data_IF_215450556474
#
_entry.id   IF_215450556474
#
_cell.length_a   1.000
_cell.length_b   1.000
_cell.length_c   1.000
_cell.angle_alpha   90.00
_cell.angle_beta   90.00
_cell.angle_gamma   90.00
#
_symmetry.space_group_name_H-M   'P 1'
#
loop_
_entity.id
_entity.type
_entity.pdbx_description
1 polymer ?
#
# COMPACT_ATOMS: atom_id res chain seq x y z
N UNK A 1 12.09 9.57 -44.19
CA UNK A 1 11.76 7.99 -43.55
C UNK A 1 10.84 8.25 -42.38
N UNK A 2 9.56 6.75 -43.05
CA UNK A 2 8.64 6.66 -42.19
C UNK A 2 9.36 5.80 -40.92
N UNK A 3 9.65 6.11 -39.75
CA UNK A 3 9.83 5.56 -38.49
C UNK A 3 9.44 4.40 -38.46
N UNK A 4 9.93 2.72 -38.72
CA UNK A 4 9.45 1.99 -38.32
C UNK A 4 8.86 1.72 -37.07
N UNK A 5 7.50 1.14 -37.12
CA UNK A 5 7.05 0.91 -35.95
C UNK A 5 7.84 -0.29 -35.33
N UNK A 6 7.73 0.27 -33.83
CA UNK A 6 7.73 -0.93 -33.10
C UNK A 6 7.02 -2.06 -32.50
N UNK A 7 7.59 -2.99 -32.03
CA UNK A 7 6.36 -4.10 -31.28
C UNK A 7 6.93 -4.23 -29.55
N UNK A 8 6.29 -3.49 -29.00
CA UNK A 8 6.82 -3.29 -27.42
C UNK A 8 6.10 -4.30 -26.56
N UNK A 9 6.31 -5.49 -26.00
CA UNK A 9 6.29 -6.31 -25.02
C UNK A 9 6.26 -5.49 -23.34
N UNK A 10 5.35 -6.14 -22.77
CA UNK A 10 5.17 -5.32 -21.10
C UNK A 10 4.86 -6.58 -20.49
N UNK A 11 5.50 -6.31 -19.55
CA UNK A 11 5.15 -7.91 -18.40
C UNK A 11 5.45 -7.03 -17.22
N UNK A 12 4.11 -7.28 -16.63
CA UNK A 12 3.86 -7.31 -15.16
C UNK A 12 4.14 -8.63 -13.99
N UNK A 13 5.07 -8.47 -13.24
CA UNK A 13 5.33 -9.56 -12.78
C UNK A 13 4.74 -10.00 -11.59
N UNK A 14 4.66 -9.22 -10.63
CA UNK A 14 3.96 -9.42 -9.50
C UNK A 14 2.60 -10.32 -9.70
N UNK A 15 1.36 -9.78 -11.33
CA UNK A 15 0.49 -9.80 -11.74
C UNK A 15 0.59 -11.44 -12.27
N UNK A 16 1.79 -11.74 -12.73
CA UNK A 16 1.55 -13.19 -12.95
C UNK A 16 2.06 -14.22 -12.45
N UNK A 17 2.77 -13.52 -11.23
CA UNK A 17 3.13 -14.74 -10.00
C UNK A 17 1.88 -14.97 -8.83
N UNK A 18 1.23 -13.98 -8.52
CA UNK A 18 0.45 -13.82 -7.84
C UNK A 18 -1.01 -13.08 -7.96
N UNK A 19 -0.97 -12.66 -8.75
CA UNK A 19 -1.93 -11.77 -9.32
C UNK A 19 -1.94 -10.54 -8.48
N UNK A 20 -2.43 -9.28 -9.17
CA UNK A 20 -2.24 -7.78 -8.25
C UNK A 20 -3.59 -7.20 -8.34
N UNK A 21 -3.86 -6.00 -7.46
CA UNK A 21 -5.38 -5.50 -7.49
C UNK A 21 -5.71 -4.39 -8.22
N UNK A 22 -4.01 -3.85 -8.57
CA UNK A 22 -4.29 -2.45 -9.15
C UNK A 22 -3.39 -2.87 -10.65
N UNK A 23 -3.09 -2.28 -11.41
CA UNK A 23 -2.25 -2.23 -12.35
C UNK A 23 -1.06 -1.89 -12.31
N UNK A 24 0.22 -2.04 -12.60
CA UNK A 24 1.32 -1.30 -12.26
C UNK A 24 1.78 0.00 -13.49
N UNK A 25 1.64 1.17 -12.54
CA UNK A 25 1.94 2.16 -13.19
C UNK A 25 2.95 2.63 -13.85
N UNK A 26 3.96 2.03 -14.06
CA UNK A 26 4.88 2.17 -14.60
C UNK A 26 4.99 1.31 -16.24
N UNK A 27 4.24 -0.16 -16.04
CA UNK A 27 3.57 -0.28 -17.38
C UNK A 27 2.56 0.87 -17.90
N UNK A 28 1.66 1.01 -17.18
CA UNK A 28 0.83 2.12 -18.19
C UNK A 28 1.70 3.10 -18.83
N UNK A 29 2.92 3.68 -18.20
CA UNK A 29 3.57 4.68 -18.91
C UNK A 29 4.28 4.61 -19.68
N UNK A 30 5.12 3.07 -19.25
CA UNK A 30 6.04 2.64 -20.65
C UNK A 30 4.52 2.62 -21.90
N UNK A 31 3.40 1.81 -21.83
CA UNK A 31 2.50 1.32 -22.80
C UNK A 31 2.10 2.68 -23.50
N UNK A 32 1.70 3.84 -22.42
CA UNK A 32 1.13 5.42 -22.82
C UNK A 32 2.61 5.99 -23.88
N UNK A 33 3.51 5.83 -23.63
CA UNK A 33 4.65 6.70 -24.66
C UNK A 33 4.71 6.12 -25.63
N UNK A 34 4.71 4.80 -25.99
CA UNK A 34 5.17 4.15 -26.70
C UNK A 34 3.76 3.66 -27.68
N UNK A 35 2.53 4.22 -27.67
CA UNK A 35 1.23 3.82 -28.33
C UNK A 35 1.40 5.20 -29.33
N UNK A 36 1.93 6.33 -28.54
CA UNK A 36 1.28 7.83 -28.83
C UNK A 36 2.46 8.36 -29.81
N UNK A 37 3.69 7.22 -29.83
CA UNK A 37 4.89 7.20 -31.13
C UNK A 37 4.55 6.43 -32.07
N UNK A 38 2.79 5.73 -32.05
CA UNK A 38 2.34 5.13 -33.02
C UNK A 38 3.05 3.23 -33.42
N UNK A 39 3.98 2.99 -32.36
CA UNK A 39 4.80 1.76 -31.75
C UNK A 39 3.38 0.92 -31.45
N UNK A 40 3.14 -0.85 -31.53
CA UNK A 40 2.42 -2.06 -31.24
C UNK A 40 3.01 -1.62 -29.95
N UNK A 41 1.88 -1.80 -28.83
CA UNK A 41 2.34 -2.35 -27.45
C UNK A 41 1.06 -3.72 -26.69
N UNK A 42 1.95 -4.45 -26.69
CA UNK A 42 1.05 -5.46 -25.73
C UNK A 42 1.74 -5.59 -24.54
N UNK A 43 0.45 -6.31 -23.46
CA UNK A 43 0.89 -6.93 -21.97
C UNK A 43 1.31 -8.66 -22.25
N UNK A 44 2.20 -8.54 -21.74
CA UNK A 44 2.71 -10.26 -22.37
C UNK A 44 1.77 -10.89 -20.48
N UNK A 45 1.31 -12.01 -20.87
CA UNK A 45 0.51 -12.84 -19.76
C UNK A 45 0.59 -13.86 -19.42
N UNK A 46 2.20 -14.18 -19.96
CA UNK A 46 2.86 -15.64 -20.02
C UNK A 46 4.08 -15.55 -19.64
N UNK A 47 5.42 -16.24 -19.05
CA UNK A 47 6.74 -16.23 -19.24
C UNK A 47 7.02 -16.71 -20.40
N UNK A 48 6.37 -17.95 -20.85
CA UNK A 48 6.97 -18.61 -21.99
C UNK A 48 7.34 -17.73 -23.11
N UNK A 49 5.66 -16.63 -23.75
CA UNK A 49 6.15 -15.64 -24.28
C UNK A 49 7.16 -14.71 -24.37
N UNK A 50 7.60 -14.72 -23.12
CA UNK A 50 8.80 -13.62 -22.78
C UNK A 50 9.95 -14.44 -23.57
N UNK A 51 9.82 -15.90 -23.28
CA UNK A 51 11.25 -16.71 -23.38
C UNK A 51 11.47 -17.33 -24.79
N UNK A 52 10.28 -17.38 -25.46
CA UNK A 52 10.00 -18.13 -26.41
C UNK A 52 9.72 -17.60 -27.67
N UNK A 53 9.56 -15.70 -27.51
CA UNK A 53 9.05 -15.20 -28.74
C UNK A 53 9.95 -14.38 -29.35
N UNK A 54 10.88 -15.17 -29.51
CA UNK A 54 12.42 -14.74 -30.47
C UNK A 54 11.92 -13.65 -31.72
N UNK A 55 12.65 -12.93 -31.67
CA UNK A 55 12.05 -11.55 -33.03
C UNK A 55 10.50 -11.06 -32.75
N UNK A 56 9.74 -11.53 -32.07
CA UNK A 56 8.33 -10.79 -31.84
C UNK A 56 8.16 -9.76 -31.45
N UNK A 57 9.30 -9.24 -30.17
CA UNK A 57 9.12 -7.93 -29.73
C UNK A 57 10.73 -7.27 -30.32
N UNK A 58 10.71 -6.05 -30.57
CA UNK A 58 12.05 -5.39 -30.25
C UNK A 58 12.17 -5.04 -29.52
N UNK A 59 11.38 -5.13 -28.42
CA UNK A 59 12.19 -4.73 -26.68
C UNK A 59 11.03 -5.15 -25.95
N UNK A 60 11.26 -5.63 -24.85
CA UNK A 60 10.49 -6.42 -23.56
C UNK A 60 11.07 -5.14 -22.35
N UNK A 61 9.62 -4.58 -21.91
CA UNK A 61 9.71 -4.69 -20.24
C UNK A 61 9.26 -5.36 -19.39
N UNK A 62 10.21 -5.31 -17.97
CA UNK A 62 9.68 -6.08 -16.85
C UNK A 62 9.05 -5.73 -15.33
N UNK A 63 8.26 -5.00 -15.30
CA UNK A 63 8.41 -4.27 -13.89
C UNK A 63 8.03 -5.39 -12.94
N UNK A 64 8.59 -4.83 -12.21
CA UNK A 64 8.77 -6.17 -10.32
C UNK A 64 8.43 -5.21 -9.56
N UNK A 65 7.47 -5.03 -8.46
CA UNK A 65 7.04 -3.98 -7.06
C UNK A 65 7.69 -4.68 -5.74
N UNK A 66 7.54 -6.08 -6.09
CA UNK A 66 7.52 -6.69 -4.78
C UNK A 66 8.91 -7.90 -4.99
N UNK A 67 9.72 -7.42 -3.94
CA UNK A 67 11.10 -8.26 -3.58
C UNK A 67 10.64 -9.79 -3.60
N UNK A 68 9.66 -10.37 -2.89
CA UNK A 68 9.33 -11.28 -3.12
C UNK A 68 8.54 -12.18 -4.38
N UNK A 69 8.20 -11.51 -5.15
CA UNK A 69 7.48 -11.79 -6.76
C UNK A 69 8.58 -12.66 -7.30
N UNK A 70 8.21 -14.24 -7.92
CA UNK A 70 8.84 -14.93 -8.27
C UNK A 70 9.41 -14.36 -9.86
N UNK A 71 10.48 -14.70 -10.18
CA UNK A 71 10.88 -14.42 -11.66
C UNK A 71 11.07 -15.90 -12.39
N UNK A 72 10.77 -16.60 -12.84
CA UNK A 72 11.25 -18.14 -13.05
C UNK A 72 11.96 -18.23 -14.19
N UNK A 73 12.33 -16.85 -14.88
CA UNK A 73 13.21 -16.79 -16.34
C UNK A 73 14.34 -15.97 -15.64
N UNK A 74 15.78 -16.40 -16.32
CA UNK A 74 16.59 -15.67 -16.58
C UNK A 74 16.21 -14.30 -17.27
N UNK A 75 16.40 -12.70 -16.90
CA UNK A 75 16.31 -11.67 -17.26
C UNK A 75 17.48 -11.19 -18.28
N UNK A 76 18.76 -11.74 -17.65
CA UNK A 76 19.89 -11.05 -18.32
C UNK A 76 20.15 -12.44 -19.53
N UNK A 77 19.60 -13.10 -19.72
CA UNK A 77 20.07 -14.21 -21.12
C UNK A 77 18.81 -13.62 -21.90
N UNK A 78 17.96 -12.87 -21.88
CA UNK A 78 16.72 -12.22 -22.77
C UNK A 78 17.20 -11.16 -23.33
N UNK A 79 18.09 -11.12 -24.78
CA UNK A 79 18.49 -9.81 -25.65
C UNK A 79 17.13 -8.76 -25.97
N UNK A 80 17.15 -8.01 -25.80
CA UNK A 80 16.44 -6.70 -26.16
C UNK A 80 15.22 -6.68 -25.03
N UNK A 81 15.68 -6.68 -23.74
CA UNK A 81 14.73 -7.06 -22.38
C UNK A 81 15.52 -5.65 -21.36
N UNK A 82 15.04 -5.18 -20.72
CA UNK A 82 14.62 -3.94 -19.78
C UNK A 82 13.90 -4.51 -18.59
N UNK A 83 14.46 -4.32 -17.42
CA UNK A 83 13.74 -4.90 -16.40
C UNK A 83 13.73 -3.80 -15.25
N UNK A 84 13.11 -3.33 -14.16
CA UNK A 84 12.49 -2.34 -13.48
C UNK A 84 11.73 -2.16 -12.20
N UNK A 85 11.93 -1.45 -11.51
CA UNK A 85 10.93 -1.22 -10.30
C UNK A 85 11.45 -1.64 -8.79
N UNK A 86 10.73 -1.57 -8.01
CA UNK A 86 11.62 -1.30 -6.16
C UNK A 86 11.56 -2.72 -6.18
N UNK A 87 11.37 -3.80 -6.45
CA UNK A 87 11.35 -5.50 -5.86
C UNK A 87 12.27 -5.74 -6.27
N UNK A 88 13.01 -5.37 -8.04
CA UNK A 88 14.71 -5.80 -8.38
C UNK A 88 15.73 -4.86 -7.33
N UNK A 89 15.93 -3.66 -6.33
CA UNK A 89 16.58 -3.18 -6.24
C UNK A 89 16.31 -2.65 -4.54
N UNK A 90 15.42 -3.46 -3.80
CA UNK A 90 15.33 -2.80 -2.76
C UNK A 90 16.21 -3.14 -1.81
N UNK A 91 16.93 -4.41 -1.60
CA UNK A 91 18.10 -4.26 -1.12
C UNK A 91 19.39 -3.84 -1.99
N UNK A 92 19.23 -2.65 -2.81
CA UNK A 92 20.63 -2.02 -3.31
C UNK A 92 19.28 -0.37 -3.18
N UNK A 93 18.61 -0.32 -2.45
CA UNK A 93 17.78 1.08 -1.88
C UNK A 93 19.13 2.31 -1.84
N UNK A 94 20.01 2.49 -2.62
CA UNK A 94 21.21 3.07 -2.05
C UNK A 94 20.53 4.41 -3.12
N UNK A 95 20.92 5.50 -2.54
CA UNK A 95 20.74 6.81 -3.96
C UNK A 95 21.55 6.57 -5.15
N UNK A 96 20.98 6.50 -6.10
CA UNK A 96 21.79 6.26 -7.36
C UNK A 96 21.60 4.86 -7.87
N UNK A 97 21.13 3.79 -7.00
CA UNK A 97 21.16 2.25 -7.09
C UNK A 97 19.56 2.04 -8.37
N UNK A 98 18.27 2.71 -7.81
CA UNK A 98 17.28 2.93 -8.64
C UNK A 98 17.86 2.87 -10.18
N UNK A 99 16.73 2.33 -10.96
CA UNK A 99 16.92 2.70 -12.37
C UNK A 99 15.05 3.05 -12.26
N UNK A 100 15.02 4.24 -12.43
CA UNK A 100 14.31 5.00 -12.61
C UNK A 100 13.58 5.28 -14.22
N UNK A 101 12.34 5.19 -14.25
CA UNK A 101 12.01 5.37 -15.70
C UNK A 101 12.69 6.68 -16.48
N UNK A 102 13.07 6.72 -17.54
CA UNK A 102 13.59 8.16 -17.76
C UNK A 102 12.38 9.40 -18.39
N UNK A 103 12.96 9.73 -17.40
CA UNK A 103 11.84 11.60 -17.62
C UNK A 103 10.73 11.82 -18.33
N UNK A 104 11.00 11.10 -20.01
CA UNK A 104 9.83 11.40 -20.74
C UNK A 104 8.82 10.40 -20.71
N UNK A 105 9.12 9.22 -19.83
CA UNK A 105 8.32 7.77 -19.94
C UNK A 105 7.88 8.51 -18.62
N UNK A 106 8.39 9.09 -17.41
CA UNK A 106 8.03 9.22 -15.84
C UNK A 106 6.68 10.03 -16.29
N UNK A 107 7.14 11.28 -16.61
CA UNK A 107 6.13 12.21 -16.67
C UNK A 107 4.70 11.92 -18.28
N UNK A 108 4.60 10.51 -18.69
CA UNK A 108 4.32 10.24 -19.72
C UNK A 108 2.25 9.77 -19.01
N UNK A 109 1.50 10.54 -19.88
CA UNK A 109 0.17 9.69 -19.72
C UNK A 109 0.12 8.63 -19.49
N UNK A 110 -0.20 7.50 -18.48
CA UNK A 110 -0.72 5.93 -18.34
C UNK A 110 -1.82 5.88 -19.25
N UNK A 111 -1.23 4.82 -20.08
CA UNK A 111 -2.05 4.26 -20.97
C UNK A 111 -3.20 3.24 -20.09
N UNK A 112 -4.34 3.93 -19.54
CA UNK A 112 -5.11 2.67 -18.85
C UNK A 112 -6.34 1.53 -19.42
N UNK A 113 -5.58 1.47 -20.91
CA UNK A 113 -6.56 0.41 -21.54
C UNK A 113 -5.06 -0.82 -21.75
N UNK A 114 -3.77 -0.89 -21.21
CA UNK A 114 -3.22 -1.75 -21.49
C UNK A 114 -3.50 -3.02 -20.85
N UNK A 115 -4.34 -3.16 -19.69
CA UNK A 115 -4.89 -4.26 -18.99
C UNK A 115 -6.20 -4.58 -19.49
N UNK A 116 -6.74 -4.19 -20.45
CA UNK A 116 -8.77 -3.86 -20.91
C UNK A 116 -8.36 -5.71 -21.19
N UNK A 117 -7.58 -6.19 -22.38
CA UNK A 117 -7.83 -7.74 -22.49
C UNK A 117 -7.86 -8.47 -21.25
N UNK A 118 -6.58 -8.36 -20.52
CA UNK A 118 -6.54 -9.52 -19.42
C UNK A 118 -7.77 -9.42 -18.71
N UNK A 119 -8.14 -8.09 -17.72
CA UNK A 119 -9.63 -8.03 -17.12
C UNK A 119 -10.87 -8.60 -18.18
N UNK A 120 -10.32 -8.55 -19.40
CA UNK A 120 -11.79 -9.00 -20.20
C UNK A 120 -11.69 -10.84 -20.24
N UNK A 121 -10.73 -11.58 -20.21
CA UNK A 121 -10.43 -13.03 -20.08
C UNK A 121 -10.81 -13.39 -18.45
N UNK A 122 -10.52 -12.48 -17.59
CA UNK A 122 -10.75 -12.88 -16.05
C UNK A 122 -12.42 -12.80 -15.80
N UNK A 123 -12.87 -11.63 -16.29
CA UNK A 123 -14.37 -12.18 -16.00
C UNK A 123 -14.96 -12.73 -17.29
N UNK A 124 -14.66 -13.41 -18.35
CA UNK A 124 -15.19 -14.41 -18.99
C UNK A 124 -14.69 -15.70 -18.30
N UNK A 125 -13.70 -15.94 -17.59
CA UNK A 125 -13.56 -16.79 -16.41
C UNK A 125 -14.31 -16.97 -15.09
N UNK A 126 -15.26 -16.11 -15.27
CA UNK A 126 -16.39 -15.98 -13.83
C UNK A 126 -15.73 -15.07 -12.89
N UNK A 127 -14.94 -14.18 -12.98
CA UNK A 127 -14.16 -13.36 -12.27
C UNK A 127 -15.05 -12.44 -11.98
N UNK A 128 -15.67 -11.81 -11.17
CA UNK A 128 -16.68 -10.60 -10.67
C UNK A 128 -15.69 -8.96 -10.94
N UNK A 129 -16.73 -8.48 -12.07
CA UNK A 129 -15.76 -7.12 -12.34
C UNK A 129 -15.65 -6.42 -11.10
N UNK A 130 -16.44 -6.45 -10.18
CA UNK A 130 -16.26 -5.24 -9.03
C UNK A 130 -14.64 -5.72 -8.27
N UNK A 131 -13.51 -7.21 -8.87
CA UNK A 131 -12.56 -7.11 -8.39
C UNK A 131 -11.52 -6.41 -8.65
N UNK A 132 -11.81 -5.74 -10.47
CA UNK A 132 -10.97 -5.18 -11.31
C UNK A 132 -11.53 -3.38 -11.49
N UNK A 133 -12.02 -3.12 -10.18
CA UNK A 133 -12.12 -1.59 -10.18
C UNK A 133 -10.97 -0.41 -10.11
N UNK A 134 -10.34 -1.39 -9.31
CA UNK A 134 -8.73 -0.53 -9.91
C UNK A 134 -8.09 -0.65 -11.09
N UNK A 135 -8.37 -1.46 -11.74
CA UNK A 135 -8.00 -1.47 -13.40
C UNK A 135 -8.44 -0.31 -13.93
N UNK A 136 -9.81 -0.72 -13.86
CA UNK A 136 -11.36 0.21 -14.83
C UNK A 136 -11.31 1.47 -14.40
N UNK A 137 -11.67 1.43 -13.06
CA UNK A 137 -12.60 3.03 -12.83
C UNK A 137 -11.44 4.41 -12.35
N UNK A 138 -10.21 3.83 -12.28
CA UNK A 138 -9.44 4.88 -11.40
C UNK A 138 -8.02 5.12 -12.34
N UNK A 139 -8.03 6.58 -12.21
CA UNK A 139 -6.64 6.85 -12.79
C UNK A 139 -5.58 6.75 -11.48
N UNK A 140 -4.29 6.80 -11.57
CA UNK A 140 -3.60 5.96 -10.56
C UNK A 140 -2.09 7.03 -10.77
N UNK A 141 -1.94 7.46 -9.89
CA UNK A 141 -0.25 8.31 -10.12
C UNK A 141 -0.06 8.72 -8.83
N UNK A 142 1.47 9.95 -8.72
CA UNK A 142 1.54 10.89 -7.58
C UNK A 142 1.73 11.80 -8.20
N UNK A 143 1.37 12.85 -6.94
CA UNK A 143 1.49 14.24 -7.05
C UNK A 143 2.94 14.19 -6.19
N UNK A 144 3.95 13.84 -5.01
CA UNK A 144 4.51 14.10 -4.48
C UNK A 144 5.38 12.48 -4.35
N UNK A 145 6.55 12.64 -4.06
CA UNK A 145 7.35 11.42 -3.34
C UNK A 145 8.20 11.72 -2.43
N UNK A 146 8.73 10.46 -2.06
CA UNK A 146 9.57 10.66 -0.56
C UNK A 146 8.59 11.16 0.53
N UNK A 147 9.70 10.65 1.63
CA UNK A 147 9.47 11.21 2.89
C UNK A 147 10.74 11.91 3.57
N UNK A 148 10.05 12.38 5.07
CA UNK A 148 11.31 12.59 5.70
C UNK A 148 11.51 11.93 7.35
N UNK A 149 11.03 10.93 7.31
CA UNK A 149 11.02 10.24 8.38
C UNK A 149 12.12 8.89 8.43
N UNK A 150 12.69 8.88 7.69
CA UNK A 150 13.84 7.46 7.26
C UNK A 150 13.43 5.99 8.11
N UNK A 151 12.56 5.89 7.91
CA UNK A 151 11.97 4.74 9.09
C UNK A 151 12.56 3.07 8.12
N UNK A 152 13.36 2.69 9.09
CA UNK A 152 14.07 1.46 8.86
C UNK A 152 13.84 0.29 7.88
N UNK A 153 12.68 -0.15 8.03
CA UNK A 153 11.83 -0.82 7.47
C UNK A 153 10.66 -0.22 6.02
N UNK A 154 11.13 1.12 6.32
CA UNK A 154 10.41 1.58 4.87
C UNK A 154 11.05 1.78 3.81
N UNK A 155 10.71 1.48 2.38
CA UNK A 155 11.39 1.79 0.82
C UNK A 155 12.37 3.61 1.11
N UNK A 156 11.37 4.03 1.72
CA UNK A 156 12.28 5.66 1.78
C UNK A 156 12.72 6.16 2.89
N UNK A 157 13.51 4.95 3.33
CA UNK A 157 14.37 4.95 4.86
C UNK A 157 15.71 6.59 4.00
N UNK A 158 15.85 6.17 2.95
CA UNK A 158 17.01 7.07 2.10
C UNK A 158 16.34 8.63 1.45
N UNK A 159 15.03 8.97 1.27
CA UNK A 159 14.75 10.02 1.36
C UNK A 159 14.95 10.91 1.48
N UNK A 160 15.18 12.03 0.88
CA UNK A 160 15.54 13.43 1.37
C UNK A 160 14.79 14.34 1.80
N UNK A 161 13.43 14.06 1.87
CA UNK A 161 12.33 14.87 2.38
C UNK A 161 11.35 14.36 1.06
N UNK A 162 9.82 14.80 1.26
CA UNK A 162 8.83 15.03 0.30
C UNK A 162 9.02 16.17 -0.40
N UNK A 163 8.75 15.39 -1.79
CA UNK A 163 9.27 16.87 -3.00
C UNK A 163 8.08 16.70 -4.39
N UNK A 164 7.81 17.60 -4.61
CA UNK A 164 6.85 17.37 -5.56
C UNK A 164 7.05 16.24 -6.76
N UNK A 165 6.20 16.14 -7.64
CA UNK A 165 6.82 14.51 -8.67
C UNK A 165 6.49 15.56 -9.61
N UNK A 166 4.50 15.19 -9.86
CA UNK A 166 3.59 15.79 -11.20
C UNK A 166 2.68 16.21 -10.48
N UNK A 167 2.48 17.03 -11.75
CA UNK A 167 0.56 17.94 -11.72
C UNK A 167 -0.33 16.49 -11.97
N UNK A 168 -1.42 16.92 -11.34
CA UNK A 168 -2.57 15.77 -11.64
C UNK A 168 -2.82 15.78 -13.07
N UNK A 169 -3.03 16.52 -13.94
CA UNK A 169 -3.31 16.25 -15.06
C UNK A 169 -1.98 15.56 -15.80
N UNK A 170 -1.29 15.29 -15.44
CA UNK A 170 -0.01 14.79 -16.52
C UNK A 170 -0.69 13.05 -16.47
N UNK A 171 -1.70 12.73 -15.76
CA UNK A 171 -1.77 11.18 -15.20
C UNK A 171 -3.08 10.94 -15.05
N UNK A 172 -4.14 12.12 -14.79
CA UNK A 172 -5.06 12.07 -15.02
C UNK A 172 -6.73 12.19 -16.51
N UNK A 173 -6.97 10.89 -16.27
CA UNK A 173 -7.82 10.15 -16.96
C UNK A 173 -9.10 10.88 -17.04
N UNK A 174 -9.85 11.76 -17.55
CA UNK A 174 -11.16 12.27 -16.91
C UNK A 174 -12.32 11.05 -17.75
N UNK A 175 -12.10 10.14 -18.37
CA UNK A 175 -13.20 9.36 -18.42
C UNK A 175 -13.25 8.35 -16.94
N UNK A 176 -11.90 8.08 -16.41
CA UNK A 176 -11.94 7.47 -14.94
C UNK A 176 -12.72 7.92 -14.04
N UNK A 177 -13.51 7.09 -13.33
CA UNK A 177 -14.46 7.28 -12.24
C UNK A 177 -13.66 8.04 -10.72
N UNK A 178 -12.39 7.94 -10.83
CA UNK A 178 -12.07 8.00 -9.52
C UNK A 178 -10.36 8.09 -9.75
N UNK A 179 -10.23 8.81 -7.93
CA UNK A 179 -8.19 8.58 -8.52
C UNK A 179 -7.74 8.14 -6.98
N UNK A 180 -6.44 7.37 -7.34
CA UNK A 180 -5.88 6.73 -6.48
C UNK A 180 -4.56 7.67 -6.50
N UNK A 181 -3.93 7.97 -5.73
CA UNK A 181 -2.33 8.86 -5.10
C UNK A 181 -2.08 7.52 -4.42
N UNK A 182 -0.33 7.63 -4.91
CA UNK A 182 0.34 6.46 -4.25
C UNK A 182 1.53 7.36 -3.45
N UNK A 183 1.43 8.39 -3.03
CA UNK A 183 2.05 9.39 -2.42
C UNK A 183 2.53 8.76 -1.44
N UNK A 184 3.94 8.73 -0.83
CA UNK A 184 4.35 8.22 -0.01
C UNK A 184 4.72 9.05 1.52
N UNK A 185 3.99 10.52 1.51
CA UNK A 185 3.52 11.22 2.78
C UNK A 185 3.37 12.73 2.03
N UNK A 186 1.97 12.40 1.54
CA UNK A 186 2.10 14.13 0.82
C UNK A 186 1.42 15.00 1.81
N UNK A 187 1.24 14.82 3.17
CA UNK A 187 1.07 15.90 3.94
C UNK A 187 2.35 16.55 4.69
N UNK A 188 3.28 16.00 4.54
CA UNK A 188 4.53 16.30 4.74
C UNK A 188 4.99 17.15 3.44
N UNK A 189 4.29 17.52 2.56
CA UNK A 189 4.51 18.37 1.47
C UNK A 189 4.64 19.69 1.85
N UNK A 190 5.46 20.45 1.73
CA UNK A 190 5.38 21.94 2.06
C UNK A 190 3.99 22.97 1.38
N UNK A 191 3.66 22.53 -0.22
CA UNK A 191 2.53 22.93 -0.91
C UNK A 191 1.37 21.95 -0.84
N UNK A 192 1.28 21.14 -0.01
CA UNK A 192 0.43 20.19 0.27
C UNK A 192 -0.83 20.90 -0.29
N UNK A 193 -1.37 21.92 0.16
CA UNK A 193 -2.35 22.71 -0.74
C UNK A 193 -3.20 22.63 -1.90
N UNK A 194 -2.06 23.04 -2.58
CA UNK A 194 -1.61 23.39 -3.99
C UNK A 194 -2.28 21.81 -4.62
N UNK A 195 -1.77 20.47 -4.28
CA UNK A 195 -2.43 19.38 -5.11
C UNK A 195 -4.01 19.09 -4.54
N UNK A 196 -3.96 19.68 -3.42
CA UNK A 196 -5.55 19.55 -2.62
C UNK A 196 -6.27 20.45 -3.58
N UNK A 197 -6.15 21.24 -4.27
CA UNK A 197 -6.44 22.73 -5.25
C UNK A 197 -6.67 21.81 -6.80
N UNK A 198 -5.97 21.19 -7.14
CA UNK A 198 -5.89 20.60 -8.48
C UNK A 198 -6.65 19.33 -8.33
N UNK A 199 -6.51 18.39 -7.55
CA UNK A 199 -7.39 17.58 -7.25
C UNK A 199 -9.01 17.88 -7.36
N UNK A 200 -9.75 18.81 -6.05
CA UNK A 200 -10.37 19.70 -6.34
C UNK A 200 -11.19 20.17 -7.91
N UNK A 201 -10.37 20.89 -8.62
CA UNK A 201 -10.57 21.10 -10.04
C UNK A 201 -10.83 19.87 -11.19
N UNK A 202 -10.45 18.54 -10.42
CA UNK A 202 -10.13 17.28 -11.38
C UNK A 202 -12.33 17.24 -11.23
N UNK A 203 -12.73 17.39 -10.20
CA UNK A 203 -13.98 17.22 -10.07
C UNK A 203 -14.32 15.87 -9.13
N UNK A 204 -13.26 15.05 -9.38
CA UNK A 204 -13.29 13.42 -9.02
C UNK A 204 -13.14 13.16 -7.23
N UNK A 205 -13.82 11.83 -7.21
CA UNK A 205 -13.33 11.50 -5.75
C UNK A 205 -12.08 10.42 -5.70
N UNK A 206 -11.61 11.08 -4.74
CA UNK A 206 -9.93 10.41 -4.56
C UNK A 206 -9.88 9.57 -3.12
N UNK A 207 -8.17 9.27 -3.13
CA UNK A 207 -8.14 8.63 -1.89
C UNK A 207 -6.30 8.53 -2.26
N UNK A 208 -5.61 8.47 -0.93
CA UNK A 208 -4.43 8.13 -0.85
C UNK A 208 -4.26 6.71 -0.09
N UNK A 209 -3.65 6.00 -0.88
CA UNK A 209 -3.35 4.35 -0.73
C UNK A 209 -2.23 4.14 0.42
N UNK A 210 -1.57 5.15 0.23
CA UNK A 210 -0.38 4.95 1.95
C UNK A 210 -0.74 5.88 3.08
N UNK A 211 -0.18 5.17 3.61
CA UNK A 211 -1.02 5.32 5.19
C UNK A 211 -0.18 6.96 5.35
N UNK A 212 -1.06 7.91 5.58
CA UNK A 212 -0.92 9.44 6.06
C UNK A 212 0.10 9.31 7.46
N UNK A 213 0.33 10.64 7.76
CA UNK A 213 1.54 11.17 8.70
C UNK A 213 0.83 11.62 9.41
N UNK A 214 0.25 11.04 10.25
CA UNK A 214 -1.08 11.93 11.21
C UNK A 214 -0.39 12.32 12.14
N UNK A 215 1.31 12.36 12.64
CA UNK A 215 2.43 13.11 13.24
C UNK A 215 1.76 14.53 13.25
N UNK A 216 2.12 14.84 11.59
CA UNK A 216 2.20 16.23 11.23
C UNK A 216 0.32 16.73 11.44
N UNK A 217 -0.36 16.10 11.57
CA UNK A 217 -2.10 16.49 11.37
C UNK A 217 -1.81 17.89 11.85
N UNK A 218 -2.41 19.00 11.71
CA UNK A 218 -3.06 20.36 11.87
C UNK A 218 -4.69 21.13 11.68
N UNK A 219 -4.67 21.77 12.12
CA UNK A 219 -5.98 21.86 12.40
C UNK A 219 -6.83 22.31 10.78
N UNK A 220 -5.91 23.05 9.69
CA UNK A 220 -5.83 22.84 8.54
C UNK A 220 -5.70 21.85 7.75
N UNK A 221 -4.85 21.02 7.84
CA UNK A 221 -4.70 19.50 7.05
C UNK A 221 -6.10 19.02 7.69
N UNK A 222 -6.33 18.85 8.64
CA UNK A 222 -8.03 17.85 9.30
C UNK A 222 -8.75 18.72 8.96
N UNK A 223 -9.21 20.02 8.67
CA UNK A 223 -10.37 20.68 7.61
C UNK A 223 -10.51 20.68 5.96
N UNK A 224 -9.34 20.56 5.65
CA UNK A 224 -9.08 20.37 4.25
C UNK A 224 -9.62 18.64 3.63
N UNK A 225 -8.68 17.72 4.69
CA UNK A 225 -9.26 16.41 4.19
C UNK A 225 -10.81 16.24 4.55
N UNK A 226 -11.25 16.70 5.85
CA UNK A 226 -12.37 16.44 6.03
C UNK A 226 -13.57 17.38 4.65
N UNK A 227 -12.81 18.07 4.20
CA UNK A 227 -14.23 18.96 3.12
C UNK A 227 -13.64 18.53 1.75
N UNK A 228 -12.86 17.66 1.64
CA UNK A 228 -12.53 16.89 0.63
C UNK A 228 -13.23 16.03 -0.30
N UNK A 229 -13.24 15.69 -1.46
CA UNK A 229 -14.26 14.37 -2.05
C UNK A 229 -13.35 13.39 -1.67
N UNK A 230 -13.17 12.72 -0.85
CA UNK A 230 -12.45 11.62 -0.33
C UNK A 230 -13.38 10.37 -0.18
N UNK A 231 -12.48 9.20 -0.80
CA UNK A 231 -13.09 7.90 -0.80
C UNK A 231 -12.87 7.27 -0.03
N UNK A 232 -13.45 6.07 0.67
CA UNK A 232 -12.88 5.00 1.70
C UNK A 232 -12.79 5.47 3.03
N UNK A 233 -11.60 4.44 3.37
CA UNK A 233 -11.03 4.92 5.04
C UNK A 233 -10.37 5.90 5.11
N UNK A 234 -10.04 7.15 5.65
CA UNK A 234 -8.81 7.76 6.16
C UNK A 234 -7.75 6.66 7.07
N UNK A 235 -6.10 6.42 6.14
CA UNK A 235 -5.44 5.62 6.52
C UNK A 235 -4.43 6.24 7.16
N UNK A 236 -3.82 6.19 8.37
CA UNK A 236 -3.00 7.01 9.08
C UNK A 236 -1.85 5.80 9.59
N UNK A 237 -0.32 5.95 10.41
CA UNK A 237 0.31 5.27 10.88
C UNK A 237 0.18 5.34 12.40
N UNK A 238 0.78 4.39 12.85
CA UNK A 238 1.53 4.35 14.44
C UNK A 238 2.19 3.43 14.74
N UNK A 239 3.32 3.17 14.13
CA UNK A 239 4.17 2.05 14.05
C UNK A 239 5.45 2.25 15.01
N UNK A 240 5.67 3.44 15.61
CA UNK A 240 6.37 2.96 17.24
C UNK A 240 5.87 3.83 18.18
N UNK A 241 5.98 2.78 19.45
CA UNK A 241 5.32 3.32 20.66
C UNK A 241 5.71 4.51 21.07
N UNK A 242 7.00 5.08 21.27
CA UNK A 242 7.45 6.41 21.14
C UNK A 242 6.82 7.52 20.62
N UNK A 243 6.48 7.36 19.50
CA UNK A 243 5.05 8.22 19.00
C UNK A 243 4.33 8.69 19.74
N UNK A 244 3.45 7.98 20.38
CA UNK A 244 2.46 7.95 21.42
C UNK A 244 1.69 9.20 21.28
N UNK A 245 2.45 10.27 21.74
CA UNK A 245 2.12 12.01 22.39
C UNK A 245 1.23 12.64 21.03
N UNK A 246 2.52 12.36 19.90
CA UNK A 246 2.25 12.86 18.63
C UNK A 246 1.25 12.57 17.86
N UNK A 247 0.81 11.25 18.34
CA UNK A 247 -0.18 10.44 17.25
C UNK A 247 -1.72 11.01 17.81
N UNK A 248 -1.74 11.09 19.30
CA UNK A 248 -2.81 11.12 20.19
C UNK A 248 -3.36 12.68 20.07
N UNK A 249 -2.14 13.84 19.94
CA UNK A 249 -2.38 15.04 19.81
C UNK A 249 -3.00 15.32 18.26
N UNK A 250 -2.47 14.48 17.30
CA UNK A 250 -2.72 14.60 15.65
C UNK A 250 -4.16 14.04 15.44
N UNK A 251 -4.54 12.39 16.36
CA UNK A 251 -5.91 12.59 16.52
C UNK A 251 -7.18 13.35 16.89
N UNK A 252 -6.25 14.32 18.20
CA UNK A 252 -7.50 15.32 18.74
C UNK A 252 -7.73 15.96 17.45
N UNK A 253 -6.45 16.62 16.90
CA UNK A 253 -6.80 17.83 15.82
C UNK A 253 -7.81 17.18 14.84
N UNK A 254 -7.51 15.59 14.25
CA UNK A 254 -8.58 15.13 12.82
C UNK A 254 -9.69 15.27 13.65
N UNK A 255 -10.05 14.50 14.67
CA UNK A 255 -11.16 14.49 15.40
C UNK A 255 -12.18 15.66 15.87
N UNK A 256 -11.64 16.77 15.68
CA UNK A 256 -12.52 18.23 15.61
C UNK A 256 -12.88 18.27 14.39
N UNK A 257 -12.91 17.72 13.49
CA UNK A 257 -13.18 18.09 11.92
C UNK A 257 -14.03 16.98 11.27
N UNK A 258 -13.88 15.90 11.60
CA UNK A 258 -13.65 14.76 10.83
C UNK A 258 -14.28 13.49 11.86
N UNK A 259 -15.28 13.01 11.95
CA UNK A 259 -16.23 12.21 12.72
C UNK A 259 -16.14 10.56 11.83
N UNK A 260 -15.30 10.36 10.97
CA UNK A 260 -15.20 8.95 10.41
C UNK A 260 -14.32 8.20 11.05
N UNK A 261 -14.30 7.35 11.48
CA UNK A 261 -13.50 6.51 11.99
C UNK A 261 -12.03 6.07 11.14
N UNK A 262 -11.21 6.45 11.75
CA UNK A 262 -9.85 6.17 11.12
C UNK A 262 -9.20 5.17 11.19
N UNK A 263 -8.79 4.27 9.83
CA UNK A 263 -7.60 3.35 10.22
C UNK A 263 -6.36 3.43 10.29
N UNK A 264 -5.29 2.91 11.66
CA UNK A 264 -3.93 2.82 11.63
C UNK A 264 -3.29 1.92 11.34
N UNK A 265 -2.44 2.06 10.23
CA UNK A 265 -1.44 0.67 10.34
C UNK A 265 -0.27 0.92 11.63
N UNK A 266 -0.31 -0.35 12.32
CA UNK A 266 0.27 -0.60 13.21
C UNK A 266 1.42 -2.02 12.92
N UNK A 267 2.31 -1.70 12.88
CA UNK A 267 3.66 -2.17 12.50
C UNK A 267 4.42 -3.36 14.12
N UNK A 268 3.99 -4.42 13.47
CA UNK A 268 4.90 -5.49 14.90
C UNK A 268 6.16 -6.27 14.04
N UNK A 269 6.70 -6.74 15.01
CA UNK A 269 7.33 -8.03 14.94
C UNK A 269 8.59 -7.28 14.12
N UNK A 270 8.77 -5.71 13.94
CA UNK A 270 10.35 -5.53 13.50
C UNK A 270 11.15 -5.29 14.57
N UNK A 271 11.55 -4.32 15.76
CA UNK A 271 12.59 -4.08 16.44
C UNK A 271 13.12 -5.09 17.18
N UNK A 272 11.77 -5.63 17.32
CA UNK A 272 11.62 -7.45 18.60
C UNK A 272 10.91 -8.11 18.13
N UNK A 273 10.87 -9.30 18.52
CA UNK A 273 10.25 -10.24 18.26
C UNK A 273 9.32 -10.94 19.45
N UNK A 274 9.28 -10.29 20.78
CA UNK A 274 9.16 -10.85 22.22
C UNK A 274 8.07 -10.36 22.72
N UNK A 275 8.05 -10.27 23.66
CA UNK A 275 7.09 -9.93 24.46
C UNK A 275 6.69 -8.23 24.62
N UNK A 276 8.01 -7.63 24.92
CA UNK A 276 8.04 -5.94 24.78
C UNK A 276 7.20 -5.67 23.49
N UNK A 277 7.76 -6.19 22.25
CA UNK A 277 6.95 -5.88 21.13
C UNK A 277 5.43 -6.09 20.99
N UNK A 278 5.09 -7.25 21.76
CA UNK A 278 3.85 -8.03 22.05
C UNK A 278 3.05 -6.52 23.01
N UNK A 279 3.33 -6.41 23.84
CA UNK A 279 3.10 -5.53 24.84
C UNK A 279 3.06 -3.73 24.16
N UNK A 280 3.52 -3.76 23.57
CA UNK A 280 3.68 -1.99 22.34
C UNK A 280 2.65 -2.12 21.82
N UNK A 281 2.38 -3.27 20.83
CA UNK A 281 1.55 -3.79 20.01
C UNK A 281 -0.05 -3.31 20.81
N UNK A 282 -0.22 -4.25 21.88
CA UNK A 282 -1.52 -3.73 22.57
C UNK A 282 -1.54 -2.54 23.57
N UNK A 283 -0.78 -2.14 23.95
CA UNK A 283 -0.67 -0.69 24.01
C UNK A 283 -0.95 0.28 22.77
N UNK A 284 -0.62 0.46 21.75
CA UNK A 284 -1.09 1.17 20.71
C UNK A 284 -2.29 0.69 20.34
N UNK A 285 -2.89 -0.37 20.40
CA UNK A 285 -4.27 -0.80 20.18
C UNK A 285 -5.60 -0.18 21.06
N UNK A 286 -4.84 -0.08 22.47
CA UNK A 286 -4.98 0.39 23.65
C UNK A 286 -6.07 1.67 23.37
N UNK A 287 -4.72 2.76 23.11
CA UNK A 287 -4.63 3.86 22.92
C UNK A 287 -5.49 4.36 21.57
N UNK A 288 -5.57 3.61 20.69
CA UNK A 288 -6.63 3.61 19.03
C UNK A 288 -7.73 3.10 19.64
N UNK A 289 -8.39 2.19 20.41
CA UNK A 289 -9.28 2.29 21.11
C UNK A 289 -10.02 3.20 21.74
N UNK A 290 -9.09 4.24 22.20
CA UNK A 290 -9.44 5.30 23.59
C UNK A 290 -9.89 6.52 22.74
N UNK A 291 -9.37 6.60 21.32
CA UNK A 291 -9.29 7.29 20.22
C UNK A 291 -10.38 6.75 19.34
N UNK A 292 -11.22 5.74 19.25
CA UNK A 292 -12.22 5.40 18.67
C UNK A 292 -11.79 5.10 17.05
N UNK A 293 -10.56 4.95 17.00
CA UNK A 293 -10.23 4.76 15.77
C UNK A 293 -9.73 2.62 15.61
N UNK A 294 -9.84 2.11 14.28
CA UNK A 294 -9.51 0.85 14.42
C UNK A 294 -7.81 0.96 13.87
N UNK A 295 -7.70 -0.29 14.42
CA UNK A 295 -5.91 -0.80 14.08
C UNK A 295 -5.67 -1.12 12.89
N UNK A 296 -4.41 -1.48 12.24
CA UNK A 296 -4.72 -2.55 10.88
C UNK A 296 -3.32 -3.09 11.35
N UNK A 297 -3.53 -3.93 12.33
CA UNK A 297 -2.32 -5.22 12.22
C UNK A 297 -0.85 -5.48 11.15
N UNK A 298 0.53 -4.74 10.80
CA UNK A 298 1.38 -5.07 9.58
C UNK A 298 2.13 -6.64 10.86
N UNK A 299 2.13 -7.35 10.18
CA UNK A 299 3.20 -7.96 10.79
C UNK A 299 4.53 -7.92 9.98
N UNK A 300 5.70 -7.24 10.25
CA UNK A 300 6.96 -7.45 9.27
C UNK A 300 6.55 -9.37 9.79
N UNK A 301 7.67 -9.24 8.18
CA UNK A 301 8.02 -11.06 8.36
C UNK A 301 9.13 -11.97 9.40
N UNK A 302 9.91 -10.83 10.55
CA UNK A 302 10.42 -11.05 11.03
C UNK A 302 9.65 -11.71 13.04
N UNK A 303 8.38 -11.33 12.55
CA UNK A 303 7.54 -11.92 13.63
C UNK A 303 7.40 -13.26 12.91
N UNK A 304 7.65 -14.50 12.26
CA UNK A 304 8.15 -15.66 12.14
C UNK A 304 8.69 -16.40 12.78
N UNK A 305 10.17 -15.53 13.09
CA UNK A 305 11.16 -16.14 14.16
C UNK A 305 10.62 -15.95 15.15
N UNK A 306 9.83 -15.35 15.93
CA UNK A 306 9.22 -15.00 17.15
C UNK A 306 8.76 -16.81 18.10
N UNK A 307 9.07 -16.76 18.85
CA UNK A 307 8.21 -17.78 20.10
C UNK A 307 6.98 -17.61 20.60
N UNK A 308 6.41 -16.42 19.89
CA UNK A 308 5.01 -15.94 19.89
C UNK A 308 4.41 -16.20 18.96
N UNK A 309 5.04 -15.84 17.41
CA UNK A 309 4.29 -15.91 16.03
C UNK A 309 2.61 -16.35 16.32
N UNK A 310 2.40 -17.29 17.14
CA UNK A 310 0.76 -17.23 17.20
C UNK A 310 0.05 -15.90 17.59
N UNK A 311 0.55 -15.42 18.98
CA UNK A 311 0.18 -14.30 19.27
C UNK A 311 -0.47 -13.25 18.12
N UNK A 312 1.27 -12.75 17.27
CA UNK A 312 0.70 -11.99 16.50
C UNK A 312 -0.03 -12.32 15.28
N UNK A 313 0.12 -13.29 15.53
CA UNK A 313 -1.02 -14.24 14.32
C UNK A 313 -2.94 -13.67 14.79
N UNK A 314 -2.92 -13.88 15.51
CA UNK A 314 -4.11 -13.62 16.35
C UNK A 314 -4.36 -11.97 16.13
N UNK A 315 -3.75 -11.36 16.84
CA UNK A 315 -3.79 -10.07 16.71
C UNK A 315 -4.29 -9.09 15.53
N UNK A 316 -3.42 -9.63 14.50
CA UNK A 316 -3.52 -9.28 13.08
C UNK A 316 -5.66 -9.95 12.87
N UNK A 317 -5.51 -10.87 12.99
CA UNK A 317 -6.76 -11.61 12.50
C UNK A 317 -7.91 -11.02 13.46
N UNK A 318 -7.96 -10.52 14.55
CA UNK A 318 -8.73 -9.82 15.45
C UNK A 318 -9.09 -8.41 15.38
N UNK A 319 -7.51 -7.39 14.73
CA UNK A 319 -7.73 -6.27 14.48
C UNK A 319 -8.14 -6.02 12.99
N UNK A 320 -7.56 -7.03 12.23
CA UNK A 320 -7.91 -6.29 10.87
C UNK A 320 -9.31 -6.66 10.34
N UNK A 321 -10.29 -7.50 11.32
CA UNK A 321 -11.42 -7.68 10.83
C UNK A 321 -12.40 -6.76 12.01
N UNK A 322 -12.70 -5.15 11.59
CA UNK A 322 -13.80 -4.67 12.32
C UNK A 322 -15.04 -5.23 12.82
N UNK A 323 -15.64 -6.09 12.47
CA UNK A 323 -16.61 -6.41 13.11
C UNK A 323 -16.18 -7.74 14.37
N UNK A 324 -15.00 -8.11 14.49
CA UNK A 324 -14.61 -9.08 15.34
C UNK A 324 -13.65 -7.77 16.08
N UNK A 325 -13.20 -6.70 15.94
CA UNK A 325 -12.55 -5.71 16.72
C UNK A 325 -13.73 -4.81 17.47
N UNK A 326 -14.47 -3.88 16.99
CA UNK A 326 -15.33 -3.41 17.58
C UNK A 326 -16.77 -4.35 18.41
N UNK A 327 -16.43 -5.43 18.37
CA UNK A 327 -17.68 -6.35 19.52
C UNK A 327 -17.19 -7.07 20.47
N UNK A 328 -15.77 -7.72 20.31
CA UNK A 328 -15.09 -8.64 21.59
C UNK A 328 -13.69 -8.25 21.58
N UNK A 329 -13.49 -8.41 23.15
CA UNK A 329 -11.80 -8.19 23.41
C UNK A 329 -11.10 -9.51 22.72
N UNK A 330 -9.60 -9.44 23.42
CA UNK A 330 -8.60 -9.89 22.39
C UNK A 330 -9.47 -11.38 23.20
N UNK A 331 -9.48 -11.33 24.10
CA UNK A 331 -10.05 -13.17 24.75
C UNK A 331 -11.29 -13.42 24.03
N UNK A 332 -12.37 -12.87 24.63
CA UNK A 332 -13.55 -13.47 23.89
C UNK A 332 -12.98 -13.77 22.17
N UNK A 333 -12.11 -13.13 21.53
CA UNK A 333 -12.14 -13.29 20.04
C UNK A 333 -11.26 -14.99 19.95
N UNK A 334 -10.80 -15.20 20.94
CA UNK A 334 -9.83 -16.23 21.06
C UNK A 334 -10.91 -17.52 21.41
N UNK A 335 -11.51 -16.97 22.03
CA UNK A 335 -12.61 -18.16 23.30
C UNK A 335 -13.27 -18.53 22.66
N UNK A 336 -13.91 -17.90 21.29
CA UNK A 336 -15.13 -18.10 20.19
C UNK A 336 -14.77 -19.20 18.76
N UNK A 337 -13.05 -19.39 18.78
CA UNK A 337 -12.27 -20.34 17.95
C UNK A 337 -11.97 -21.58 18.72
N UNK A 338 -12.76 -21.58 20.01
CA UNK A 338 -13.07 -22.84 20.40
C UNK A 338 -11.56 -23.65 21.69
N UNK A 339 -12.02 -23.99 22.17
CA UNK A 339 -10.58 -24.09 23.19
C UNK A 339 -9.95 -25.08 22.65
N UNK A 340 -9.88 -25.98 21.94
CA UNK A 340 -9.11 -27.17 21.10
C UNK A 340 -8.13 -26.32 19.91
N UNK A 341 -8.70 -24.82 19.37
CA UNK A 341 -8.12 -24.24 18.13
C UNK A 341 -6.51 -23.97 18.41
N UNK A 342 -5.99 -23.95 17.85
CA UNK A 342 -4.34 -23.17 17.78
C UNK A 342 -4.39 -21.74 18.34
N UNK A 343 -5.79 -20.74 18.07
CA UNK A 343 -6.13 -19.37 18.43
C UNK A 343 -5.92 -19.85 20.39
N UNK A 344 -6.88 -20.55 20.51
CA UNK A 344 -6.35 -20.69 21.88
C UNK A 344 -5.31 -20.88 22.83
N UNK A 345 -4.92 -22.16 22.29
CA UNK A 345 -3.51 -22.47 22.70
C UNK A 345 -2.64 -21.12 22.83
N UNK A 346 -2.19 -20.42 21.37
CA UNK A 346 -1.16 -18.96 21.33
C UNK A 346 -1.82 -18.03 22.12
N UNK A 347 -3.10 -18.00 22.79
CA UNK A 347 -3.36 -17.11 23.63
C UNK A 347 -3.26 -17.34 25.37
N UNK A 348 -3.55 -18.98 25.91
CA UNK A 348 -2.80 -19.47 26.93
C UNK A 348 -1.65 -19.58 26.88
N UNK A 349 -0.78 -20.26 26.11
CA UNK A 349 1.00 -19.89 26.10
C UNK A 349 1.34 -18.49 26.70
N UNK A 350 0.95 -17.71 25.73
CA UNK A 350 1.50 -16.03 25.90
C UNK A 350 0.70 -15.76 27.25
N UNK A 351 -0.29 -15.85 27.60
CA UNK A 351 -0.88 -15.49 28.92
C UNK A 351 0.02 -16.03 30.61
N UNK A 352 0.44 -17.51 30.13
CA UNK A 352 1.11 -18.32 30.92
C UNK A 352 2.17 -17.24 31.27
N UNK A 353 3.04 -17.11 30.23
CA UNK A 353 4.20 -16.79 30.27
C UNK A 353 4.74 -15.44 30.54
N UNK A 354 3.47 -14.57 30.49
CA UNK A 354 3.16 -13.16 30.62
C UNK A 354 1.86 -12.59 31.30
N UNK A 355 1.20 -13.41 32.01
CA UNK A 355 0.41 -13.31 33.22
C UNK A 355 0.19 -11.21 33.53
N UNK A 356 0.63 -10.81 33.74
CA UNK A 356 0.43 -9.50 33.72
C UNK A 356 0.27 -7.88 32.59
N UNK A 357 0.76 -8.85 31.54
CA UNK A 357 0.00 -8.38 29.83
C UNK A 357 -1.17 -8.68 29.65
N UNK A 358 -1.49 -10.28 29.61
CA UNK A 358 -2.82 -10.45 29.69
C UNK A 358 -3.85 -10.02 30.41
N UNK A 359 -3.67 -9.79 31.69
CA UNK A 359 -4.42 -9.42 32.49
C UNK A 359 -4.67 -7.54 32.22
N UNK A 360 -3.64 -6.94 31.67
CA UNK A 360 -3.87 -5.52 31.61
C UNK A 360 -4.98 -5.46 30.00
N UNK A 361 -4.63 -6.01 29.29
CA UNK A 361 -4.86 -5.98 27.61
C UNK A 361 -5.89 -6.84 27.02
N UNK A 362 -6.24 -8.53 27.62
CA UNK A 362 -6.82 -9.26 27.13
C UNK A 362 -8.05 -9.50 26.70
N UNK A 363 -8.50 -8.53 28.29
CA UNK A 363 -9.95 -8.15 28.39
C UNK A 363 -10.57 -7.17 27.94
N UNK A 364 -9.71 -5.99 27.35
CA UNK A 364 -10.07 -4.24 27.17
C UNK A 364 -11.17 -4.56 25.69
N UNK A 365 -12.16 -3.56 25.77
CA UNK A 365 -12.88 -3.67 24.74
C UNK A 365 -13.17 -2.15 23.94
N UNK A 366 -13.32 -2.40 22.81
CA UNK A 366 -13.48 -1.29 21.84
C UNK A 366 -14.66 -0.09 22.47
N UNK A 367 -15.81 -0.94 22.92
CA UNK A 367 -16.95 -0.08 23.48
C UNK A 367 -16.35 0.68 24.78
N UNK A 368 -15.38 -0.42 25.79
CA UNK A 368 -15.26 0.02 26.80
C UNK A 368 -15.18 1.96 26.84
N UNK A 369 -14.60 2.29 25.54
CA UNK A 369 -14.24 3.75 25.20
C UNK A 369 -15.12 4.47 25.17
N UNK A 370 -16.52 4.26 24.98
CA UNK A 370 -17.79 4.69 24.43
C UNK A 370 -17.91 5.97 25.56
N UNK A 371 -17.84 7.09 24.89
CA UNK A 371 -18.65 8.79 25.69
C UNK A 371 -19.95 8.58 25.95
#
# INVERSE_FOLDING_TARGET
MAKQKKHIGIVDADLLDKGTRHPNLACLKISGFYKDRGDQVELIEDWDDVVYSTGKYDHIYVARVFDFTRIPVDLDAIPNLTYGGTGFFFESFRPGAVHMLPDEIEHHMPDYHLYDHFVAGEIARGIKPIKFGDYMDYSIGFATRGCFRHCKFCVNEHSTGVKFHSHIKEWFDPSRKYIYLWDDNILGYPKWQEVFEELAETGRRFQFRQGMDIRIMTDDKAKTLSSAKYIGDFIFAFDHPEERKEIEHGLDCWQKYNHKVPKLYVLCGWDSQDETDIENTFMRIEVLMKHRCIPYIMRHENYAKSKYKGTYINLARWCNQPNFFKKKSYRQYCEENGEKSSTMRYLQEFEHDHPDIAKRYYDIRYEDFRA
#
